data_IF_203370658972
#
_entry.id   IF_203370658972
#
_cell.length_a   1.000
_cell.length_b   1.000
_cell.length_c   1.000
_cell.angle_alpha   90.00
_cell.angle_beta   90.00
_cell.angle_gamma   90.00
#
_symmetry.space_group_name_H-M   'P 1'
#
loop_
_entity.id
_entity.type
_entity.pdbx_description
1 polymer ?
#
# COMPACT_ATOMS: atom_id res chain seq x y z
N UNK A 1 -23.27 -10.92 13.20
CA UNK A 1 -22.86 -9.82 12.17
C UNK A 1 -22.43 -10.24 11.01
N UNK A 2 -23.20 -9.70 9.98
CA UNK A 2 -22.14 -9.85 8.40
C UNK A 2 -20.94 -8.47 8.46
N UNK A 3 -20.31 -8.42 7.39
CA UNK A 3 -19.17 -8.03 7.04
C UNK A 3 -19.67 -6.80 6.65
N UNK A 4 -20.99 -6.34 6.38
CA UNK A 4 -21.50 -5.19 6.23
C UNK A 4 -21.90 -4.13 7.56
N UNK A 5 -22.26 -5.28 8.33
CA UNK A 5 -22.76 -4.20 9.51
C UNK A 5 -21.47 -4.01 10.05
N UNK A 6 -20.32 -5.11 10.21
CA UNK A 6 -18.66 -4.65 10.49
C UNK A 6 -18.32 -3.26 9.96
N UNK A 7 -18.61 -3.33 8.74
CA UNK A 7 -17.77 -2.35 7.68
C UNK A 7 -18.79 -0.75 8.57
N UNK A 8 -19.96 -0.97 8.86
CA UNK A 8 -21.32 0.07 9.32
C UNK A 8 -20.46 0.70 10.07
N UNK A 9 -19.87 -0.49 11.69
CA UNK A 9 -20.11 0.04 12.57
C UNK A 9 -17.92 0.94 12.55
N UNK A 10 -17.82 1.00 11.78
CA UNK A 10 -16.32 1.50 11.58
C UNK A 10 -16.21 2.95 10.49
N UNK A 11 -17.64 3.11 10.60
CA UNK A 11 -18.02 3.96 9.83
C UNK A 11 -17.41 3.99 7.56
N UNK A 12 -16.79 3.11 7.58
CA UNK A 12 -16.19 1.88 6.53
C UNK A 12 -15.12 2.75 6.30
N UNK A 13 -14.31 2.69 7.61
CA UNK A 13 -12.71 3.16 7.55
C UNK A 13 -12.13 2.52 8.87
N UNK A 14 -12.56 0.76 8.77
CA UNK A 14 -11.70 0.42 9.86
C UNK A 14 -9.86 0.26 9.95
N UNK A 15 -9.69 0.43 10.89
CA UNK A 15 -7.98 0.57 10.62
C UNK A 15 -7.48 -0.67 10.86
N UNK A 16 -8.03 -2.10 10.87
CA UNK A 16 -7.15 -3.53 10.45
C UNK A 16 -6.47 -3.17 9.06
N UNK A 17 -7.30 -3.06 8.30
CA UNK A 17 -6.82 -2.29 6.17
C UNK A 17 -5.42 -1.87 6.85
N UNK A 18 -5.33 -0.37 7.60
CA UNK A 18 -4.35 0.26 7.33
C UNK A 18 -3.26 -0.78 7.95
N UNK A 19 -3.17 -1.46 9.31
CA UNK A 19 -1.90 -2.02 9.75
C UNK A 19 -1.82 -3.34 9.13
N UNK A 20 -2.82 -4.13 7.98
CA UNK A 20 -2.58 -5.15 7.36
C UNK A 20 -1.33 -4.59 6.31
N UNK A 21 -1.62 -3.38 5.56
CA UNK A 21 -0.97 -3.41 4.08
C UNK A 21 0.26 -2.89 5.22
N UNK A 22 0.83 -2.32 5.95
CA UNK A 22 1.90 -2.13 6.84
C UNK A 22 2.55 -3.27 7.28
N UNK A 23 2.00 -3.90 7.81
CA UNK A 23 3.10 -5.59 8.03
C UNK A 23 2.81 -6.39 6.66
N UNK A 24 2.26 -6.42 6.35
CA UNK A 24 2.41 -7.17 4.81
C UNK A 24 3.14 -6.20 4.14
N UNK A 25 3.82 -4.66 3.75
CA UNK A 25 4.72 -4.36 3.64
C UNK A 25 6.01 -4.94 4.07
N UNK A 26 6.18 -4.83 5.41
CA UNK A 26 7.07 -5.06 5.80
C UNK A 26 7.93 -6.70 6.15
N UNK A 27 6.53 -7.04 5.67
CA UNK A 27 7.30 -8.73 5.75
C UNK A 27 7.83 -8.80 4.23
N UNK A 28 7.27 -8.09 3.15
CA UNK A 28 7.99 -7.95 1.82
C UNK A 28 9.25 -7.47 1.80
N UNK A 29 9.14 -6.37 2.93
CA UNK A 29 10.84 -6.23 3.20
C UNK A 29 11.86 -7.22 3.72
N UNK A 30 11.50 -8.26 4.94
CA UNK A 30 11.83 -9.30 5.26
C UNK A 30 12.39 -10.49 4.71
N UNK A 31 11.24 -10.49 3.46
CA UNK A 31 11.45 -11.56 2.38
C UNK A 31 12.62 -11.28 1.52
N UNK A 32 12.47 -10.18 1.17
CA UNK A 32 14.27 -9.70 0.18
C UNK A 32 15.41 -9.32 0.49
N UNK A 33 15.28 -9.84 1.91
CA UNK A 33 16.70 -9.83 2.52
C UNK A 33 16.96 -11.03 1.98
N UNK A 34 16.52 -12.34 1.93
CA UNK A 34 16.62 -13.69 1.09
C UNK A 34 17.52 -13.12 0.09
N UNK A 35 16.99 -12.89 -1.20
CA UNK A 35 17.61 -12.19 -2.31
C UNK A 35 18.62 -11.32 -2.21
N UNK A 36 18.83 -10.42 -1.57
CA UNK A 36 20.09 -9.10 -1.32
C UNK A 36 20.94 -9.58 -0.47
N UNK A 37 21.13 -10.78 0.18
CA UNK A 37 21.96 -10.91 1.15
C UNK A 37 22.58 -12.41 0.49
N UNK A 38 22.06 -13.36 -0.14
CA UNK A 38 22.03 -14.55 -0.31
C UNK A 38 21.62 -15.53 -2.14
N UNK A 39 21.20 -14.03 -2.56
CA UNK A 39 20.70 -14.19 -4.21
C UNK A 39 19.50 -14.93 -4.35
N UNK A 40 19.43 -15.45 -5.59
CA UNK A 40 17.81 -16.20 -5.94
C UNK A 40 18.02 -17.44 -5.76
N UNK A 41 18.65 -18.51 -5.98
CA UNK A 41 18.82 -19.60 -5.12
C UNK A 41 18.05 -19.87 -3.77
N UNK A 42 18.58 -19.11 -2.67
CA UNK A 42 18.34 -19.35 -1.29
C UNK A 42 16.81 -18.48 -1.06
N UNK A 43 16.23 -17.73 -1.82
CA UNK A 43 15.26 -16.98 -1.75
C UNK A 43 14.54 -19.01 -2.19
N UNK A 44 14.48 -19.07 -3.79
CA UNK A 44 14.01 -20.42 -4.31
C UNK A 44 13.84 -21.52 -3.18
N UNK A 45 14.46 -21.70 -2.52
CA UNK A 45 14.49 -22.59 -1.45
C UNK A 45 13.29 -22.46 -0.19
N UNK A 46 13.20 -21.01 -0.32
CA UNK A 46 12.87 -20.54 0.91
C UNK A 46 11.42 -20.67 0.38
N UNK A 47 11.29 -20.01 -0.87
CA UNK A 47 9.65 -20.19 -1.53
C UNK A 47 9.08 -21.58 -1.79
N UNK A 48 10.36 -22.63 -1.60
CA UNK A 48 9.48 -24.02 -1.82
C UNK A 48 9.61 -24.66 -0.81
N UNK A 49 10.25 -24.25 0.54
CA UNK A 49 10.29 -24.67 1.52
C UNK A 49 9.55 -25.17 2.57
N UNK A 50 9.24 -25.60 3.88
CA UNK A 50 8.40 -25.33 4.63
C UNK A 50 7.56 -24.36 5.04
N UNK A 51 8.45 -22.72 4.93
CA UNK A 51 7.82 -21.30 5.02
C UNK A 51 6.82 -21.09 4.29
N UNK A 52 6.90 -21.80 2.97
CA UNK A 52 6.15 -21.61 1.69
C UNK A 52 4.70 -20.70 2.29
N UNK A 53 3.77 -21.38 2.80
CA UNK A 53 2.68 -20.60 2.65
C UNK A 53 2.30 -19.23 3.37
N UNK A 54 3.95 -18.85 4.13
CA UNK A 54 3.71 -17.29 4.85
C UNK A 54 4.08 -16.10 3.61
N UNK A 55 5.13 -16.66 2.97
CA UNK A 55 5.48 -15.89 1.66
C UNK A 55 4.75 -15.71 0.91
N UNK A 56 3.94 -17.10 0.41
CA UNK A 56 3.21 -17.44 -0.79
C UNK A 56 1.73 -16.54 -0.43
N UNK A 57 1.29 -16.70 0.81
CA UNK A 57 0.17 -15.54 1.26
C UNK A 57 0.25 -13.91 1.29
N UNK A 58 1.26 -13.48 1.13
CA UNK A 58 1.71 -12.06 0.97
C UNK A 58 1.00 -11.32 -0.09
N UNK A 59 1.21 -11.61 -0.94
CA UNK A 59 1.04 -10.80 -2.43
C UNK A 59 -1.18 -10.99 -2.71
N UNK A 60 -1.04 -12.11 -2.76
CA UNK A 60 -2.78 -13.08 -2.59
C UNK A 60 -3.18 -11.80 -1.40
N UNK A 61 -2.87 -11.84 0.14
CA UNK A 61 -3.32 -10.67 0.64
C UNK A 61 -3.74 -9.19 0.15
N UNK A 62 -2.59 -8.91 -0.20
CA UNK A 62 -2.46 -7.35 -0.82
C UNK A 62 -3.28 -7.17 -1.75
N UNK A 63 -3.32 -8.03 -2.91
CA UNK A 63 -3.83 -8.18 -3.85
C UNK A 63 -5.61 -7.96 -3.75
N UNK A 64 -6.13 -8.99 -2.51
CA UNK A 64 -7.42 -9.44 -1.99
C UNK A 64 -7.79 -8.01 -1.57
N UNK A 65 -6.91 -7.56 -0.66
CA UNK A 65 -7.56 -5.95 0.36
C UNK A 65 -7.69 -5.14 -0.90
N UNK A 66 -7.02 -4.78 -1.75
CA UNK A 66 -6.77 -3.61 -2.74
C UNK A 66 -8.36 -3.92 -3.76
N UNK A 67 -8.65 -5.33 -3.90
CA UNK A 67 -10.32 -5.67 -4.58
C UNK A 67 -11.13 -4.85 -3.35
N UNK A 68 -10.76 -4.98 -2.37
CA UNK A 68 -12.06 -4.96 -1.43
C UNK A 68 -12.41 -3.61 -1.17
N UNK A 69 -10.99 -2.75 -1.12
CA UNK A 69 -11.07 -1.71 -1.17
C UNK A 69 -11.48 -0.49 -2.19
N UNK A 70 -11.04 -0.99 -3.28
CA UNK A 70 -11.63 -0.59 -4.85
C UNK A 70 -12.78 -0.92 -5.52
N UNK A 71 -13.51 -1.84 -5.16
CA UNK A 71 -14.99 -2.10 -5.25
C UNK A 71 -15.27 -1.00 -4.38
N UNK A 72 -15.59 -0.71 -3.10
CA UNK A 72 -15.76 0.39 -2.40
C UNK A 72 -15.60 1.73 -2.94
N UNK A 73 -14.34 1.98 -3.59
CA UNK A 73 -14.63 3.63 -3.93
C UNK A 73 -14.68 3.31 -5.40
N UNK A 74 -15.07 2.30 -6.19
CA UNK A 74 -15.97 2.31 -7.60
C UNK A 74 -17.10 2.58 -7.06
N UNK A 75 -17.68 2.05 -6.02
CA UNK A 75 -19.55 2.57 -5.82
C UNK A 75 -19.42 3.64 -5.14
N UNK A 76 -18.45 4.50 -5.01
CA UNK A 76 -18.23 6.08 -3.97
C UNK A 76 -18.82 7.05 -5.31
N UNK A 77 -17.53 6.62 -6.69
CA UNK A 77 -16.96 7.11 -7.80
C UNK A 77 -17.94 7.78 -8.73
N UNK A 78 -18.47 8.86 -9.04
CA UNK A 78 -19.21 9.32 -9.95
C UNK A 78 -19.48 8.53 -11.53
N UNK A 79 -18.25 8.84 -11.77
CA UNK A 79 -17.74 8.08 -12.89
C UNK A 79 -16.13 7.50 -13.26
N UNK A 80 -16.47 6.19 -13.81
CA UNK A 80 -14.78 5.60 -14.05
C UNK A 80 -13.61 6.67 -14.56
N UNK A 81 -14.03 7.99 -15.08
CA UNK A 81 -12.59 8.65 -14.93
C UNK A 81 -12.11 9.26 -13.63
N UNK A 82 -12.78 9.84 -12.64
CA UNK A 82 -12.64 10.07 -11.40
C UNK A 82 -11.93 8.57 -10.39
N UNK A 83 -12.82 7.85 -10.93
CA UNK A 83 -12.51 6.26 -10.80
C UNK A 83 -10.95 6.06 -11.22
N UNK A 84 -10.20 5.94 -12.27
CA UNK A 84 -8.82 5.61 -12.58
C UNK A 84 -7.68 7.20 -12.45
N UNK A 85 -8.31 8.16 -12.31
CA UNK A 85 -7.93 9.22 -12.17
C UNK A 85 -7.35 9.30 -10.51
N UNK A 86 -8.26 8.84 -9.66
CA UNK A 86 -7.71 8.58 -8.38
C UNK A 86 -6.40 7.55 -7.83
N UNK A 87 -6.30 6.25 -9.18
CA UNK A 87 -5.11 5.51 -8.79
C UNK A 87 -4.00 5.91 -9.88
N UNK A 88 -4.16 6.90 -10.94
CA UNK A 88 -3.28 7.08 -11.50
C UNK A 88 -2.44 8.44 -10.22
N UNK A 89 -3.21 8.85 -9.50
CA UNK A 89 -2.76 10.26 -8.85
C UNK A 89 -2.21 9.36 -7.85
N UNK A 90 -2.54 8.11 -7.25
CA UNK A 90 -1.78 7.58 -6.10
C UNK A 90 -0.70 6.82 -6.08
N UNK A 91 -0.49 6.02 -7.41
CA UNK A 91 1.12 4.90 -8.30
C UNK A 91 1.46 5.90 -8.51
N UNK A 92 1.46 6.53 -9.64
CA UNK A 92 2.41 7.52 -10.80
C UNK A 92 3.30 8.34 -9.96
N UNK A 93 2.94 9.24 -9.02
CA UNK A 93 3.89 10.37 -9.03
C UNK A 93 4.99 9.33 -8.47
N UNK A 94 4.59 8.64 -7.08
CA UNK A 94 5.30 7.93 -6.14
C UNK A 94 6.34 6.83 -6.90
N UNK A 95 5.92 6.01 -7.98
CA UNK A 95 6.95 5.66 -8.94
C UNK A 95 7.57 6.35 -9.55
N UNK A 96 7.49 7.30 -10.17
CA UNK A 96 7.97 8.06 -11.22
C UNK A 96 8.66 9.04 -9.95
N UNK A 97 8.91 9.33 -9.04
CA UNK A 97 9.84 9.70 -8.19
C UNK A 97 11.27 8.14 -7.80
N UNK A 98 10.61 7.26 -7.75
CA UNK A 98 11.59 6.27 -7.43
C UNK A 98 12.31 5.77 -8.71
N UNK A 99 11.40 5.90 -9.80
CA UNK A 99 12.41 5.24 -10.92
C UNK A 99 13.73 6.52 -11.30
N UNK A 100 13.36 8.08 -11.08
CA UNK A 100 14.32 8.86 -11.08
C UNK A 100 15.49 8.72 -9.86
N UNK A 101 15.35 8.53 -8.58
CA UNK A 101 15.86 8.25 -7.65
C UNK A 101 16.88 6.80 -7.66
N UNK A 102 16.35 6.06 -8.24
CA UNK A 102 16.94 5.07 -8.99
C UNK A 102 18.09 5.06 -10.36
N UNK A 103 17.53 5.62 -10.91
CA UNK A 103 18.51 6.01 -12.10
C UNK A 103 19.52 6.99 -11.83
N UNK A 104 19.07 8.44 -11.00
CA UNK A 104 19.92 9.59 -10.95
C UNK A 104 20.71 9.96 -9.71
N UNK A 105 20.41 8.82 -8.33
CA UNK A 105 21.13 8.58 -7.24
C UNK A 105 21.50 7.78 -7.34
N UNK A 106 20.78 6.32 -7.39
CA UNK A 106 21.51 5.22 -6.63
C UNK A 106 22.52 4.86 -8.10
N UNK A 107 21.91 4.80 -8.70
CA UNK A 107 22.90 4.92 -10.40
C UNK A 107 23.93 5.07 -10.31
N UNK A 108 24.33 6.20 -9.83
CA UNK A 108 25.78 6.97 -10.24
C UNK A 108 26.85 6.44 -9.18
N UNK A 109 26.10 6.42 -7.97
CA UNK A 109 26.77 5.76 -6.57
C UNK A 109 27.00 4.61 -6.95
N UNK A 110 26.44 3.63 -7.61
CA UNK A 110 26.77 2.06 -7.82
C UNK A 110 27.25 1.56 -8.23
N UNK A 111 27.61 2.08 -9.75
CA UNK A 111 27.57 2.06 -11.29
C UNK A 111 29.18 1.67 -11.19
N UNK A 112 29.23 0.48 -12.19
CA UNK A 112 30.97 0.28 -12.59
C UNK A 112 31.49 1.48 -13.37
N UNK A 113 30.24 1.86 -14.55
CA UNK A 113 30.46 2.80 -15.27
C UNK A 113 30.96 3.80 -15.37
N UNK A 114 31.74 4.82 -15.96
CA UNK A 114 31.84 6.03 -16.02
C UNK A 114 30.71 6.84 -16.52
N UNK A 115 30.60 7.82 -15.93
CA UNK A 115 29.13 8.42 -15.80
C UNK A 115 28.28 8.83 -17.25
N UNK A 116 29.76 9.12 -17.98
CA UNK A 116 28.88 9.99 -19.50
C UNK A 116 28.84 8.10 -20.17
N UNK A 117 29.32 7.09 -20.05
CA UNK A 117 28.82 6.29 -20.76
C UNK A 117 27.23 5.40 -19.58
N UNK A 118 27.30 5.63 -18.73
CA UNK A 118 26.00 5.14 -17.80
C UNK A 118 25.20 5.92 -18.20
N UNK A 119 24.75 7.46 -18.72
CA UNK A 119 23.52 7.95 -19.41
C UNK A 119 23.34 7.96 -20.61
N UNK A 120 24.38 7.53 -21.43
CA UNK A 120 24.15 7.37 -22.43
C UNK A 120 23.48 6.02 -23.83
N UNK A 121 23.99 4.93 -22.07
CA UNK A 121 23.48 3.71 -22.69
C UNK A 121 21.99 3.63 -22.58
N UNK A 122 21.78 3.07 -23.80
CA UNK A 122 19.92 2.45 -24.01
C UNK A 122 19.53 1.80 -23.31
N UNK A 123 19.72 1.09 -21.84
CA UNK A 123 19.11 0.84 -20.97
C UNK A 123 18.87 2.12 -19.30
N UNK A 124 19.88 2.71 -19.48
CA UNK A 124 19.37 3.67 -18.77
C UNK A 124 18.37 4.66 -19.00
N UNK A 125 18.26 4.77 -20.39
CA UNK A 125 16.81 5.14 -21.24
C UNK A 125 15.56 4.34 -21.29
N UNK A 126 15.81 2.92 -21.22
CA UNK A 126 14.96 1.94 -21.07
C UNK A 126 14.27 2.35 -19.44
N UNK A 127 14.68 2.20 -18.81
CA UNK A 127 14.72 2.23 -16.77
C UNK A 127 13.82 3.15 -17.07
N UNK A 128 14.08 4.54 -17.90
CA UNK A 128 12.74 5.76 -17.49
C UNK A 128 11.65 5.46 -17.77
N UNK A 129 10.93 4.12 -18.63
CA UNK A 129 9.38 3.40 -18.59
C UNK A 129 8.94 2.93 -17.50
N UNK A 130 9.23 2.50 -16.67
CA UNK A 130 9.45 2.53 -14.99
C UNK A 130 8.72 3.47 -14.63
N UNK A 131 8.51 4.80 -14.66
CA UNK A 131 7.44 6.06 -14.41
C UNK A 131 6.14 5.46 -15.27
N UNK A 132 5.75 4.69 -15.97
CA UNK A 132 4.76 4.49 -16.78
C UNK A 132 4.48 3.35 -16.41
N UNK A 133 5.07 2.77 -15.92
CA UNK A 133 4.71 1.19 -14.93
C UNK A 133 5.29 -0.09 -16.41
N UNK A 134 5.81 0.44 -17.65
CA UNK A 134 6.39 -0.58 -17.98
C UNK A 134 7.91 -1.17 -17.29
N UNK A 135 7.73 -2.16 -16.64
CA UNK A 135 8.64 -2.49 -15.66
C UNK A 135 10.12 -3.25 -16.42
N UNK A 136 11.46 -2.48 -15.94
CA UNK A 136 12.71 -2.84 -16.06
C UNK A 136 13.38 -2.74 -14.73
N UNK A 137 13.76 -3.85 -14.88
CA UNK A 137 14.77 -4.74 -13.72
C UNK A 137 16.43 -4.00 -13.99
N UNK A 138 16.92 -3.65 -14.55
CA UNK A 138 18.07 -3.28 -14.44
C UNK A 138 18.74 -1.77 -14.59
N UNK A 139 19.95 -1.45 -14.33
CA UNK A 139 20.20 -0.09 -15.21
C UNK A 139 21.92 -0.85 -15.44
N UNK A 140 22.47 0.29 -15.77
CA UNK A 140 23.89 0.27 -16.72
C UNK A 140 24.66 -0.25 -15.70
N UNK A 141 25.76 -1.31 -16.03
CA UNK A 141 26.70 -1.28 -14.69
C UNK A 141 26.51 -1.30 -13.47
N UNK A 142 25.05 -1.35 -12.56
CA UNK A 142 24.79 -1.46 -11.05
C UNK A 142 24.66 -2.60 -10.62
N UNK A 143 24.95 -2.40 -9.16
CA UNK A 143 25.03 -3.79 -8.34
C UNK A 143 25.82 -5.16 -8.96
N UNK A 144 26.96 -4.79 -10.10
CA UNK A 144 27.54 -6.20 -10.64
C UNK A 144 28.30 -7.19 -9.29
N UNK A 145 28.59 -6.66 -8.17
CA UNK A 145 29.16 -7.39 -7.21
C UNK A 145 27.72 -8.02 -6.59
N UNK A 146 26.61 -7.24 -6.57
CA UNK A 146 25.84 -7.87 -5.33
C UNK A 146 25.30 -9.82 -5.55
N UNK A 147 24.87 -10.42 -4.69
CA UNK A 147 24.35 -11.53 -4.99
C UNK A 147 22.83 -11.20 -5.70
N UNK A 148 22.23 -10.60 -6.58
CA UNK A 148 21.30 -10.42 -7.48
C UNK A 148 21.28 -8.44 -7.66
N UNK A 149 21.55 -8.43 -8.91
CA UNK A 149 22.16 -7.62 -9.70
C UNK A 149 21.19 -6.63 -10.11
N UNK A 150 19.70 -6.69 -10.23
CA UNK A 150 18.10 -6.20 -10.17
C UNK A 150 18.55 -4.97 -9.44
N UNK A 151 17.86 -3.67 -9.76
CA UNK A 151 17.44 -2.58 -9.23
C UNK A 151 16.81 -2.32 -8.59
N UNK A 152 15.62 -3.22 -8.91
CA UNK A 152 14.23 -3.21 -8.22
C UNK A 152 12.97 -4.40 -8.20
N UNK A 153 12.93 -5.20 -7.99
CA UNK A 153 12.38 -6.67 -8.52
C UNK A 153 11.30 -6.59 -8.38
N UNK A 154 10.49 -5.84 -7.24
CA UNK A 154 9.48 -6.05 -6.82
C UNK A 154 8.39 -5.21 -7.64
N UNK A 155 8.85 -4.53 -8.57
CA UNK A 155 8.23 -3.49 -9.79
C UNK A 155 7.57 -4.99 -10.45
N UNK A 156 7.77 -5.68 -10.37
CA UNK A 156 7.34 -6.66 -11.09
C UNK A 156 5.53 -7.08 -11.20
N UNK A 157 4.95 -6.62 -9.88
CA UNK A 157 3.76 -6.63 -8.99
C UNK A 157 2.76 -5.25 -9.74
N UNK A 158 2.77 -4.50 -10.30
CA UNK A 158 2.71 -3.12 -10.39
C UNK A 158 2.07 -3.19 -12.01
N UNK A 159 2.37 -4.13 -12.54
CA UNK A 159 1.45 -4.01 -14.37
C UNK A 159 0.09 -5.00 -13.81
N UNK A 160 0.07 -6.14 -12.57
CA UNK A 160 -1.21 -6.92 -12.04
C UNK A 160 -2.05 -6.28 -11.07
N UNK A 161 -1.90 -5.30 -10.50
CA UNK A 161 -1.98 -4.35 -10.11
C UNK A 161 -3.02 -3.22 -10.97
N UNK A 162 -2.29 -2.73 -12.64
CA UNK A 162 -3.44 -1.85 -13.36
C UNK A 162 -4.16 -2.52 -14.22
N UNK A 163 -3.59 -4.09 -14.44
CA UNK A 163 -4.78 -5.14 -14.62
C UNK A 163 -6.04 -5.76 -14.19
N UNK A 164 -5.63 -5.44 -12.63
CA UNK A 164 -6.91 -5.26 -11.90
C UNK A 164 -7.61 -3.73 -12.29
N UNK A 165 -6.94 -2.41 -11.76
CA UNK A 165 -7.80 -1.73 -12.48
C UNK A 165 -8.43 -1.84 -13.50
N UNK A 166 -8.10 -2.10 -14.63
CA UNK A 166 -8.91 -2.59 -15.88
C UNK A 166 -10.11 -3.54 -15.78
N UNK A 167 -9.12 -4.57 -15.52
CA UNK A 167 -10.63 -5.71 -15.33
C UNK A 167 -11.79 -5.38 -14.52
N UNK A 168 -11.88 -5.03 -13.19
CA UNK A 168 -12.98 -4.27 -12.54
C UNK A 168 -13.56 -3.22 -13.55
N UNK A 169 -12.86 -2.01 -13.96
CA UNK A 169 -13.45 -1.17 -14.54
C UNK A 169 -14.65 -1.99 -16.24
N UNK A 170 -13.51 -2.92 -16.34
CA UNK A 170 -14.74 -3.50 -17.87
C UNK A 170 -15.65 -4.40 -17.60
N UNK A 171 -15.19 -5.16 -16.00
CA UNK A 171 -16.78 -5.69 -15.56
C UNK A 171 -17.62 -4.67 -14.93
N UNK A 172 -17.26 -3.35 -14.82
CA UNK A 172 -18.15 -2.07 -14.40
C UNK A 172 -19.15 -1.48 -15.70
N UNK A 173 -18.17 -1.06 -16.74
CA UNK A 173 -18.74 -1.20 -17.84
C UNK A 173 -19.72 -2.32 -18.84
N UNK A 174 -19.66 -3.17 -18.90
CA UNK A 174 -20.56 -4.57 -19.23
C UNK A 174 -21.45 -4.84 -18.45
N UNK A 175 -22.00 -4.38 -17.21
CA UNK A 175 -22.93 -4.55 -16.08
C UNK A 175 -22.71 -5.48 -15.22
N UNK A 176 -21.68 -6.34 -15.83
CA UNK A 176 -21.52 -7.93 -14.82
C UNK A 176 -21.37 -7.45 -13.08
N UNK A 177 -20.67 -6.43 -13.34
CA UNK A 177 -20.53 -5.70 -11.69
C UNK A 177 -21.83 -5.63 -11.15
N UNK A 178 -23.02 -5.16 -11.90
CA UNK A 178 -24.29 -5.34 -11.00
C UNK A 178 -24.96 -6.45 -11.03
N UNK A 179 -24.86 -7.28 -11.81
CA UNK A 179 -25.12 -8.89 -11.72
C UNK A 179 -24.46 -9.48 -11.05
N UNK A 180 -24.71 -9.79 -9.53
CA UNK A 180 -23.67 -10.17 -8.57
C UNK A 180 -23.63 -12.01 -9.43
N UNK A 181 -24.67 -12.68 -9.89
CA UNK A 181 -24.23 -14.17 -10.44
C UNK A 181 -23.44 -14.35 -12.00
N UNK A 182 -23.16 -13.03 -12.66
CA UNK A 182 -22.15 -12.67 -14.00
C UNK A 182 -21.28 -12.24 -12.97
N UNK A 183 -20.67 -11.63 -12.41
CA UNK A 183 -19.64 -11.60 -11.68
C UNK A 183 -18.79 -12.61 -10.69
N UNK A 184 -19.70 -13.44 -10.21
CA UNK A 184 -19.44 -15.06 -9.46
C UNK A 184 -19.05 -15.75 -10.68
N UNK A 185 -19.78 -15.66 -12.07
CA UNK A 185 -19.49 -16.66 -13.24
C UNK A 185 -18.01 -16.15 -14.06
N UNK A 186 -17.96 -14.85 -14.06
CA UNK A 186 -16.80 -14.72 -14.75
C UNK A 186 -15.26 -14.57 -13.49
N UNK A 187 -16.01 -14.81 -12.05
CA UNK A 187 -14.73 -15.22 -11.54
C UNK A 187 -14.29 -16.65 -11.21
N UNK A 188 -15.42 -17.57 -11.66
CA UNK A 188 -15.12 -18.78 -11.84
C UNK A 188 -14.71 -19.15 -12.78
N UNK A 189 -14.30 -18.48 -13.84
CA UNK A 189 -14.27 -19.06 -15.31
C UNK A 189 -12.63 -18.47 -15.67
N UNK A 190 -12.23 -17.55 -14.77
CA UNK A 190 -10.75 -17.05 -14.14
C UNK A 190 -10.57 -18.16 -13.90
N UNK A 191 -10.86 -18.55 -12.76
CA UNK A 191 -10.37 -19.68 -11.81
C UNK A 191 -9.93 -20.87 -12.76
N UNK A 192 -10.83 -21.03 -13.54
CA UNK A 192 -11.17 -22.40 -14.37
C UNK A 192 -9.56 -21.88 -15.32
N UNK A 193 -9.35 -20.79 -15.98
CA UNK A 193 -8.60 -20.72 -16.97
C UNK A 193 -7.06 -20.53 -16.36
N UNK A 194 -7.12 -19.96 -15.19
CA UNK A 194 -5.93 -19.69 -14.25
C UNK A 194 -4.94 -21.43 -13.65
N UNK A 195 -6.61 -22.13 -13.85
CA UNK A 195 -6.04 -23.24 -13.05
C UNK A 195 -5.59 -24.49 -13.94
N UNK A 196 -6.09 -24.21 -15.49
CA UNK A 196 -5.56 -24.84 -16.53
C UNK A 196 -4.61 -24.26 -16.95
N UNK A 197 -4.50 -23.08 -16.63
CA UNK A 197 -2.96 -22.28 -17.49
C UNK A 197 -1.78 -23.02 -16.25
N UNK A 198 -1.88 -23.37 -15.13
CA UNK A 198 -0.92 -23.75 -14.13
C UNK A 198 -0.61 -25.16 -14.55
N UNK A 199 -1.86 -26.25 -15.18
CA UNK A 199 -1.58 -27.44 -15.00
C UNK A 199 -0.49 -27.68 -16.53
N UNK A 200 -1.39 -26.82 -17.58
CA UNK A 200 -0.90 -27.23 -19.00
C UNK A 200 0.53 -26.53 -19.11
N UNK A 201 0.81 -25.26 -18.25
CA UNK A 201 2.14 -24.81 -18.70
C UNK A 201 3.16 -25.36 -17.34
N UNK A 202 3.63 -26.34 -16.84
CA UNK A 202 4.08 -26.32 -15.44
C UNK A 202 5.72 -26.15 -15.83
N UNK A 203 5.88 -24.73 -16.31
CA UNK A 203 6.71 -23.90 -15.79
C UNK A 203 7.47 -23.85 -14.55
N UNK A 204 8.39 -23.78 -14.25
CA UNK A 204 9.45 -24.04 -12.71
C UNK A 204 8.63 -23.20 -11.73
N UNK A 205 7.90 -23.63 -10.69
CA UNK A 205 7.49 -23.07 -9.67
C UNK A 205 8.79 -22.40 -9.09
N UNK A 206 8.87 -20.88 -8.87
CA UNK A 206 9.85 -19.96 -8.18
C UNK A 206 9.44 -19.93 -6.73
N UNK A 207 8.23 -20.89 -6.32
CA UNK A 207 7.82 -20.44 -5.54
C UNK A 207 6.83 -19.19 -4.84
N UNK A 208 7.04 -18.40 -5.58
CA UNK A 208 6.10 -17.16 -5.87
C UNK A 208 4.57 -17.70 -6.72
N UNK A 209 3.58 -17.36 -5.90
CA UNK A 209 2.05 -17.22 -7.08
C UNK A 209 2.49 -16.70 -8.16
N UNK A 210 2.02 -17.35 -9.02
CA UNK A 210 1.89 -17.00 -10.63
C UNK A 210 0.84 -15.27 -10.67
N UNK A 211 1.12 -14.69 -11.72
CA UNK A 211 0.89 -12.95 -11.66
C UNK A 211 -0.75 -13.42 -11.99
N UNK A 212 -1.33 -14.16 -12.76
CA UNK A 212 -2.91 -14.54 -12.81
C UNK A 212 -3.64 -14.47 -11.77
N UNK A 213 -2.70 -15.46 -10.82
CA UNK A 213 -3.34 -15.54 -9.35
C UNK A 213 -3.46 -14.65 -8.77
N UNK A 214 -2.83 -13.54 -8.78
CA UNK A 214 -3.08 -12.31 -8.11
C UNK A 214 -4.30 -11.45 -8.55
N UNK A 215 -4.07 -11.52 -9.70
CA UNK A 215 -5.87 -11.36 -10.41
C UNK A 215 -6.96 -11.47 -9.76
N UNK A 216 -6.87 -13.10 -9.60
CA UNK A 216 -7.98 -13.41 -8.95
C UNK A 216 -8.05 -13.26 -7.20
N UNK A 217 -7.33 -12.96 -6.88
CA UNK A 217 -7.27 -12.57 -5.36
C UNK A 217 -7.40 -11.63 -5.03
N UNK A 218 -7.66 -10.47 -6.63
CA UNK A 218 -7.74 -9.27 -6.05
C UNK A 218 -9.59 -9.40 -6.96
N UNK A 219 -9.85 -9.96 -7.39
CA UNK A 219 -11.40 -9.93 -7.96
C UNK A 219 -12.10 -11.21 -6.70
N UNK A 220 -11.65 -11.62 -6.00
CA UNK A 220 -11.71 -12.38 -4.62
C UNK A 220 -12.54 -11.44 -3.47
N UNK A 221 -11.22 -11.03 -3.81
CA UNK A 221 -11.20 -9.45 -2.25
C UNK A 221 -12.94 -8.59 -2.72
N UNK A 222 -12.91 -8.27 -4.52
CA UNK A 222 -14.04 -7.14 -5.11
C UNK A 222 -15.52 -8.25 -4.92
N UNK A 223 -15.28 -9.45 -5.09
CA UNK A 223 -16.41 -10.28 -4.46
C UNK A 223 -17.01 -10.58 -3.12
N UNK A 224 -16.02 -10.10 -2.43
CA UNK A 224 -16.62 -10.55 -0.82
C UNK A 224 -16.77 -9.36 -0.59
N UNK A 225 -16.09 -7.90 -1.22
CA UNK A 225 -17.13 -6.64 -0.93
C UNK A 225 -18.30 -6.56 -1.77
N UNK A 226 -18.36 -6.87 -2.85
CA UNK A 226 -20.07 -7.27 -3.37
C UNK A 226 -21.13 -8.19 -2.22
N UNK A 227 -20.53 -9.45 -2.17
CA UNK A 227 -21.43 -10.42 -1.26
C UNK A 227 -21.36 -9.61 0.65
N UNK A 228 -21.25 -8.65 0.85
CA UNK A 228 -20.60 -8.91 2.35
C UNK A 228 -21.95 -8.66 3.05
N UNK A 229 -23.49 -8.20 2.59
CA UNK A 229 -24.69 -8.46 3.29
C UNK A 229 -24.58 -9.57 3.43
N UNK A 230 -24.35 -10.93 2.97
CA UNK A 230 -24.46 -12.18 2.80
C UNK A 230 -23.72 -13.07 3.68
N UNK A 231 -22.67 -12.45 3.73
CA UNK A 231 -21.32 -13.25 4.66
C UNK A 231 -21.05 -13.08 6.03
N UNK A 232 -21.18 -13.77 6.75
CA UNK A 232 -21.14 -12.92 8.31
C UNK A 232 -19.28 -12.84 8.62
N UNK A 233 -19.10 -12.30 9.64
CA UNK A 233 -17.79 -11.90 9.68
C UNK A 233 -17.47 -12.62 11.16
N UNK A 234 -17.24 -13.66 11.07
CA UNK A 234 -17.05 -14.44 11.94
C UNK A 234 -15.55 -15.22 12.31
N UNK A 235 -14.62 -15.58 13.40
CA UNK A 235 -13.21 -15.73 13.57
C UNK A 235 -13.50 -17.40 13.20
N UNK A 236 -14.74 -18.74 13.51
CA UNK A 236 -14.21 -19.44 13.25
C UNK A 236 -14.28 -19.61 11.90
N UNK A 237 -15.19 -18.73 10.83
CA UNK A 237 -14.68 -19.06 9.34
C UNK A 237 -13.37 -17.98 9.13
N UNK A 238 -13.30 -17.39 9.62
CA UNK A 238 -11.66 -16.96 9.85
C UNK A 238 -10.51 -18.00 10.07
N UNK A 239 -10.53 -18.89 10.87
CA UNK A 239 -9.55 -19.73 10.89
C UNK A 239 -10.05 -20.97 10.48
N UNK A 240 -10.95 -21.47 9.99
CA UNK A 240 -10.74 -22.13 8.51
C UNK A 240 -10.87 -22.17 7.38
N UNK A 241 -11.06 -20.81 7.23
CA UNK A 241 -10.17 -20.47 5.68
C UNK A 241 -8.85 -20.04 5.91
N UNK A 242 -7.83 -19.85 7.14
CA UNK A 242 -6.47 -19.48 7.31
C UNK A 242 -5.99 -21.08 7.06
N UNK A 243 -6.43 -22.03 7.65
CA UNK A 243 -6.40 -23.74 8.00
C UNK A 243 -6.31 -24.30 6.04
N UNK A 244 -6.98 -23.87 5.60
CA UNK A 244 -7.67 -24.20 4.20
C UNK A 244 -6.70 -23.44 3.55
N UNK A 245 -6.59 -22.29 3.34
CA UNK A 245 -5.48 -21.47 2.66
C UNK A 245 -4.13 -22.16 2.97
N UNK A 246 -3.62 -22.68 3.86
CA UNK A 246 -2.14 -23.15 4.63
C UNK A 246 -2.06 -24.25 3.26
N UNK A 247 -3.01 -25.40 3.64
CA UNK A 247 -2.73 -26.45 2.82
C UNK A 247 -2.88 -26.17 1.52
N UNK A 248 -3.66 -25.44 0.93
CA UNK A 248 -3.71 -25.22 -0.40
C UNK A 248 -2.44 -24.63 -1.15
N UNK A 249 -2.00 -23.85 0.12
CA UNK A 249 -0.46 -22.66 -0.48
C UNK A 249 0.98 -24.16 -0.13
N UNK A 250 0.39 -25.02 0.24
CA UNK A 250 1.70 -26.31 0.28
C UNK A 250 1.19 -26.64 -0.99
N UNK A 251 0.30 -26.85 -1.72
CA UNK A 251 0.24 -27.76 -2.73
C UNK A 251 0.10 -26.87 -4.24
N UNK A 252 1.39 -27.19 -4.97
CA UNK A 252 1.75 -26.64 -5.87
C UNK A 252 0.65 -26.20 -6.74
N UNK A 253 -0.09 -27.46 -6.98
CA UNK A 253 -1.13 -27.53 -8.19
C UNK A 253 -2.48 -26.55 -7.75
N UNK A 254 -2.73 -26.85 -6.66
CA UNK A 254 -3.92 -26.14 -5.98
C UNK A 254 -4.10 -24.57 -5.19
N UNK A 255 -2.53 -24.18 -5.04
CA UNK A 255 -2.23 -22.73 -4.51
C UNK A 255 -3.27 -21.85 -5.63
N UNK A 256 -3.70 -21.86 -6.27
CA UNK A 256 -4.52 -20.79 -7.37
C UNK A 256 -5.85 -20.77 -6.38
N UNK A 257 -6.11 -21.84 -5.64
CA UNK A 257 -7.14 -22.11 -5.35
C UNK A 257 -7.58 -21.52 -3.77
N UNK A 258 -6.31 -20.81 -3.64
CA UNK A 258 -6.21 -20.12 -2.24
C UNK A 258 -6.47 -18.81 -2.07
N UNK A 259 -6.55 -18.38 -3.09
CA UNK A 259 -6.71 -16.87 -3.12
C UNK A 259 -8.23 -16.65 -2.77
N UNK A 260 -9.60 -16.98 -2.58
CA UNK A 260 -10.74 -16.94 -1.91
C UNK A 260 -10.70 -17.32 -1.09
N UNK A 261 -10.29 -18.46 0.31
CA UNK A 261 -9.75 -18.71 1.49
C UNK A 261 -9.06 -17.44 1.91
N UNK A 262 -7.84 -17.06 1.37
CA UNK A 262 -6.97 -15.56 1.38
C UNK A 262 -7.77 -14.53 1.07
N UNK A 263 -8.76 -14.16 0.51
CA UNK A 263 -9.52 -13.23 0.66
C UNK A 263 -10.53 -12.93 1.48
N UNK A 264 -10.86 -14.14 2.06
CA UNK A 264 -11.34 -14.04 3.36
C UNK A 264 -11.06 -13.71 4.71
N UNK A 265 -9.61 -14.33 4.60
CA UNK A 265 -9.00 -14.12 5.65
C UNK A 265 -8.38 -12.70 5.70
N UNK A 266 -8.23 -12.65 4.88
CA UNK A 266 -7.74 -10.88 4.28
C UNK A 266 -8.51 -9.77 4.87
N UNK A 267 -9.91 -9.88 4.49
CA UNK A 267 -11.01 -9.05 4.76
C UNK A 267 -11.94 -8.87 6.24
N UNK A 268 -11.49 -10.32 6.43
CA UNK A 268 -12.18 -10.26 8.18
C UNK A 268 -10.73 -9.52 9.35
N UNK A 269 -9.45 -9.56 8.87
CA UNK A 269 -8.34 -9.04 9.32
C UNK A 269 -8.49 -7.34 9.03
N UNK A 270 -8.71 -7.45 8.24
CA UNK A 270 -8.99 -5.97 7.44
C UNK A 270 -10.55 -4.95 8.25
N UNK A 271 -11.31 -5.65 8.48
CA UNK A 271 -12.65 -5.46 9.37
C UNK A 271 -12.22 -5.25 10.93
N UNK A 272 -10.85 -5.73 11.23
CA UNK A 272 -10.81 -5.25 12.50
C UNK A 272 -10.65 -4.13 12.96
N UNK A 273 -11.16 -3.56 13.91
CA UNK A 273 -10.69 -2.33 14.43
C UNK A 273 -10.24 -1.45 15.52
N UNK A 274 -8.48 -2.19 15.84
CA UNK A 274 -7.59 -1.70 16.85
C UNK A 274 -7.87 -0.57 16.67
N UNK A 275 -7.20 -0.07 18.43
CA UNK A 275 -6.73 1.82 18.25
C UNK A 275 -5.96 2.14 17.14
N UNK A 276 -6.26 3.74 16.52
CA UNK A 276 -5.28 4.22 15.79
C UNK A 276 -4.17 4.72 16.44
N UNK A 277 -2.98 4.04 15.96
CA UNK A 277 -1.67 4.20 16.31
C UNK A 277 -1.52 5.50 15.73
N UNK A 278 -0.72 6.99 16.35
CA UNK A 278 0.12 7.68 15.49
C UNK A 278 0.67 7.59 14.23
N UNK A 279 1.40 5.74 13.49
CA UNK A 279 1.87 5.87 12.96
C UNK A 279 0.57 5.66 11.80
N UNK A 280 -0.23 4.90 12.04
CA UNK A 280 -1.63 4.99 11.02
C UNK A 280 -2.48 6.12 11.15
N UNK A 281 -2.30 7.26 12.01
CA UNK A 281 -3.04 8.17 12.34
C UNK A 281 -2.18 8.98 11.09
N UNK A 282 -0.99 8.77 10.80
CA UNK A 282 -0.56 10.34 10.17
C UNK A 282 0.22 10.06 8.89
N UNK A 283 -0.46 8.54 7.98
CA UNK A 283 -0.40 8.15 6.55
C UNK A 283 -0.56 7.20 5.91
N UNK A 284 0.08 7.29 5.10
CA UNK A 284 -0.34 5.85 4.29
C UNK A 284 1.38 5.31 3.43
N UNK A 285 1.80 4.57 4.69
CA UNK A 285 3.40 4.56 4.47
C UNK A 285 3.69 3.08 3.16
N UNK A 286 2.81 2.51 3.54
CA UNK A 286 3.17 0.80 2.98
C UNK A 286 3.31 1.16 1.64
N UNK A 287 2.99 1.64 0.83
CA UNK A 287 3.20 2.10 -0.93
C UNK A 287 4.92 2.28 -1.01
N UNK A 288 4.96 3.38 -0.01
CA UNK A 288 6.47 3.78 0.14
C UNK A 288 7.52 2.65 0.76
N UNK A 289 7.60 2.02 1.65
CA UNK A 289 7.77 0.80 2.05
C UNK A 289 8.03 -0.17 0.59
N UNK A 290 7.12 -0.79 0.81
CA UNK A 290 6.99 -1.57 -1.43
C UNK A 290 7.84 -0.52 -1.66
N UNK A 291 7.76 0.36 -2.30
CA UNK A 291 8.44 0.62 -3.64
C UNK A 291 9.93 1.18 -3.41
N UNK A 292 10.30 1.51 -1.90
CA UNK A 292 11.63 1.72 -1.84
C UNK A 292 12.33 1.19 -1.30
N UNK A 293 11.84 -0.12 -0.58
CA UNK A 293 12.07 -1.44 -0.06
C UNK A 293 13.56 -1.80 -0.84
N UNK A 294 12.80 -2.59 -2.03
CA UNK A 294 14.27 -3.49 -2.40
C UNK A 294 15.73 -2.39 -3.19
N UNK A 295 15.25 -1.33 -3.40
CA UNK A 295 16.48 -0.58 -4.01
C UNK A 295 17.60 -0.25 -2.79
N UNK A 296 16.93 0.32 -1.81
CA UNK A 296 17.36 0.34 -0.57
C UNK A 296 18.35 -0.88 0.30
N UNK A 297 17.73 -1.79 0.13
CA UNK A 297 18.48 -3.52 0.22
C UNK A 297 19.30 -3.82 -0.32
N UNK A 298 19.15 -3.60 -1.87
CA UNK A 298 20.80 -3.62 -2.86
C UNK A 298 21.44 -2.23 -2.57
N UNK A 299 21.14 -1.39 -1.86
CA UNK A 299 22.05 -0.62 -1.79
C UNK A 299 23.09 -0.76 -0.52
N UNK A 300 22.79 -1.28 0.49
CA UNK A 300 23.00 -1.65 1.96
C UNK A 300 23.90 -2.70 1.26
N UNK A 301 23.15 -3.88 0.72
CA UNK A 301 24.51 -5.19 0.28
C UNK A 301 25.00 -4.95 -0.56
N UNK A 302 25.48 -3.80 -1.34
CA UNK A 302 26.32 -3.00 -1.68
C UNK A 302 27.83 -2.39 -1.42
N UNK A 303 27.14 -1.57 0.00
CA UNK A 303 28.24 -0.66 0.85
C UNK A 303 28.70 -1.62 1.64
N UNK A 304 28.24 -3.10 2.28
CA UNK A 304 28.61 -3.29 3.48
C UNK A 304 28.82 -5.38 3.04
N UNK A 305 29.68 -5.91 1.67
CA UNK A 305 30.26 -6.31 1.28
C UNK A 305 30.47 -7.82 1.87
N UNK A 306 31.15 -7.74 2.74
CA UNK A 306 31.59 -8.72 3.52
C UNK A 306 30.53 -8.77 5.03
N UNK A 307 29.38 -8.28 4.92
CA UNK A 307 28.14 -8.25 6.11
C UNK A 307 26.69 -8.23 5.40
N UNK A 308 26.87 -8.93 4.56
CA UNK A 308 25.62 -9.29 3.74
C UNK A 308 24.74 -10.69 4.66
N UNK A 309 24.50 -10.85 5.62
CA UNK A 309 23.64 -10.89 6.37
C UNK A 309 22.07 -10.61 6.30
N UNK A 310 21.13 -11.27 6.70
CA UNK A 310 20.15 -11.27 5.98
C UNK A 310 19.50 -10.08 7.25
N UNK A 311 19.87 -10.47 8.66
CA UNK A 311 19.55 -9.50 9.74
C UNK A 311 20.34 -8.01 9.72
N UNK A 312 21.55 -8.04 9.47
CA UNK A 312 22.12 -6.83 9.28
C UNK A 312 21.30 -6.08 8.03
N UNK A 313 21.40 -6.80 6.68
CA UNK A 313 20.28 -6.00 6.33
C UNK A 313 18.90 -5.28 6.33
N UNK A 314 17.89 -6.22 7.41
CA UNK A 314 17.16 -5.97 7.51
C UNK A 314 17.32 -4.53 8.74
N UNK A 315 18.30 -4.45 9.52
CA UNK A 315 18.09 -3.62 10.75
C UNK A 315 18.81 -2.25 10.13
N UNK A 316 19.40 -2.25 9.30
CA UNK A 316 20.22 -1.11 8.77
C UNK A 316 19.26 -0.22 8.00
N UNK A 317 18.22 -1.16 6.27
CA UNK A 317 17.83 -1.18 5.76
C UNK A 317 16.72 -0.55 6.01
N UNK A 318 15.79 -1.11 7.18
CA UNK A 318 14.23 -1.05 7.89
C UNK A 318 14.42 1.14 8.27
N UNK A 319 15.32 1.36 8.86
CA UNK A 319 15.29 2.56 9.56
C UNK A 319 14.83 3.55 8.18
N UNK A 320 16.11 3.32 7.30
CA UNK A 320 16.19 3.96 5.37
C UNK A 320 15.27 4.08 5.09
N UNK A 321 14.12 2.57 4.54
CA UNK A 321 13.31 2.32 4.44
C UNK A 321 12.23 3.13 4.89
N UNK A 322 11.89 3.61 6.40
CA UNK A 322 10.93 4.26 7.30
C UNK A 322 11.23 5.18 6.54
N UNK A 323 11.96 6.01 6.80
CA UNK A 323 12.60 7.60 6.30
C UNK A 323 12.55 8.17 4.82
N UNK A 324 12.52 7.39 4.13
CA UNK A 324 12.33 7.39 2.46
C UNK A 324 10.70 7.65 2.56
N UNK A 325 10.19 6.42 3.34
CA UNK A 325 8.79 6.31 2.72
C UNK A 325 8.17 7.17 3.34
N UNK A 326 8.36 7.74 4.36
CA UNK A 326 7.71 8.90 5.37
C UNK A 326 7.64 10.28 4.20
N UNK A 327 9.20 10.86 3.81
CA UNK A 327 9.69 11.35 3.20
C UNK A 327 8.44 11.24 1.73
N UNK A 328 8.47 10.29 0.87
CA UNK A 328 7.64 10.24 -0.14
C UNK A 328 6.30 10.40 0.03
N UNK A 329 5.04 10.06 1.36
CA UNK A 329 4.10 10.11 1.77
C UNK A 329 3.63 11.89 1.72
N UNK A 330 4.59 12.37 2.54
CA UNK A 330 4.24 13.86 2.66
C UNK A 330 4.47 14.93 1.78
N UNK A 331 5.72 14.18 0.87
CA UNK A 331 6.51 15.21 0.03
C UNK A 331 5.71 15.36 -1.61
N UNK A 332 5.20 13.81 -1.47
CA UNK A 332 4.56 13.33 -2.87
C UNK A 332 3.57 13.21 -3.25
N UNK A 333 3.03 11.78 -2.33
CA UNK A 333 1.86 11.57 -2.29
C UNK A 333 0.69 11.74 -1.69
N UNK A 334 0.59 12.80 -0.83
CA UNK A 334 -0.13 13.39 0.22
C UNK A 334 -0.53 14.38 -0.19
N UNK A 335 0.25 15.27 -1.49
CA UNK A 335 0.33 16.66 -2.37
C UNK A 335 -0.57 16.16 -3.45
N UNK A 336 -0.66 15.24 -4.78
CA UNK A 336 -0.98 14.12 -5.73
C UNK A 336 -2.76 14.16 -5.00
N UNK A 337 -3.11 13.22 -4.06
CA UNK A 337 -3.84 12.95 -3.61
C UNK A 337 -4.79 14.25 -3.56
N UNK A 338 -4.17 15.24 -3.45
CA UNK A 338 -4.76 16.88 -2.48
C UNK A 338 -5.83 17.51 -4.50
N UNK A 339 -4.89 16.82 -5.55
CA UNK A 339 -5.41 16.83 -6.86
C UNK A 339 -6.66 16.40 -6.96
N UNK A 340 -7.35 15.28 -6.61
CA UNK A 340 -8.06 14.57 -6.61
C UNK A 340 -10.00 16.26 -6.94
N UNK A 341 -9.11 17.40 -6.18
CA UNK A 341 -10.48 17.97 -6.85
C UNK A 341 -10.43 18.68 -8.27
N UNK A 342 -10.04 18.69 -8.69
CA UNK A 342 -9.25 19.37 -9.93
C UNK A 342 -10.02 18.26 -10.78
N UNK A 343 -10.14 16.94 -10.62
CA UNK A 343 -10.50 15.69 -11.10
C UNK A 343 -12.40 16.06 -11.23
N UNK A 344 -12.80 16.46 -10.20
CA UNK A 344 -14.12 16.31 -9.93
C UNK A 344 -15.03 17.56 -10.40
N UNK A 345 -13.59 18.83 -10.63
CA UNK A 345 -14.73 19.60 -11.18
C UNK A 345 -14.61 19.52 -12.85
N UNK A 346 -13.32 18.97 -13.21
CA UNK A 346 -13.06 18.48 -14.84
C UNK A 346 -14.32 17.87 -15.19
N UNK A 347 -14.64 16.89 -13.96
CA UNK A 347 -16.01 15.87 -14.35
C UNK A 347 -17.09 16.60 -14.55
N UNK A 348 -17.54 17.95 -13.53
CA UNK A 348 -18.29 18.52 -13.50
C UNK A 348 -18.48 19.63 -14.69
N UNK A 349 -17.43 19.73 -15.26
CA UNK A 349 -17.33 20.92 -16.69
C UNK A 349 -17.62 19.97 -17.63
N UNK A 350 -16.75 19.02 -17.74
CA UNK A 350 -17.46 18.24 -19.07
C UNK A 350 -18.36 17.08 -19.28
N UNK A 351 -19.24 16.70 -18.41
CA UNK A 351 -20.31 16.02 -18.40
C UNK A 351 -21.12 16.93 -17.60
N UNK A 352 -22.13 18.30 -18.01
CA UNK A 352 -23.46 18.74 -17.34
C UNK A 352 -24.34 17.70 -17.70
N UNK A 353 -24.50 16.59 -16.88
CA UNK A 353 -25.38 15.73 -17.11
C UNK A 353 -25.96 15.51 -15.59
N UNK A 354 -27.01 16.41 -15.14
CA UNK A 354 -28.34 15.67 -14.20
C UNK A 354 -27.93 15.74 -12.61
N UNK A 355 -27.97 16.87 -12.36
CA UNK A 355 -28.17 17.00 -10.87
C UNK A 355 -29.47 16.97 -10.35
N UNK A 356 -30.27 16.34 -11.05
CA UNK A 356 -31.90 16.01 -10.68
C UNK A 356 -32.22 15.19 -9.77
N UNK A 357 -31.63 13.96 -9.46
CA UNK A 357 -32.18 12.56 -9.07
C UNK A 357 -31.61 12.30 -7.59
N UNK A 358 -31.27 13.54 -7.08
CA UNK A 358 -30.63 12.63 -5.65
C UNK A 358 -31.29 14.00 -4.45
N UNK A 359 -32.20 14.96 -5.12
CA UNK A 359 -33.08 16.19 -4.16
C UNK A 359 -33.95 15.56 -3.53
N UNK A 360 -34.22 13.94 -3.52
CA UNK A 360 -35.78 13.42 -3.05
C UNK A 360 -35.39 12.41 -1.62
N UNK A 361 -34.20 12.93 -0.85
CA UNK A 361 -33.85 12.10 0.22
C UNK A 361 -33.93 12.86 1.31
N UNK A 362 -34.25 14.24 1.29
CA UNK A 362 -34.35 15.09 2.36
C UNK A 362 -35.25 14.51 3.02
N UNK A 363 -35.33 14.08 4.34
CA UNK A 363 -36.62 13.81 5.32
C UNK A 363 -37.58 14.49 5.91
N UNK A 364 -38.70 14.15 5.84
CA UNK A 364 -39.95 14.89 6.13
C UNK A 364 -39.31 15.71 7.12
N UNK A 365 -39.30 16.80 7.59
CA UNK A 365 -39.15 17.77 8.33
C UNK A 365 -40.25 17.36 9.26
N UNK A 366 -40.42 17.90 10.39
CA UNK A 366 -41.84 17.63 11.55
C UNK A 366 -42.52 18.89 11.50
N UNK A 367 -44.02 18.37 11.42
CA UNK A 367 -44.90 19.78 11.09
C UNK A 367 -44.09 20.65 12.08
N UNK A 368 -44.59 22.04 11.58
CA UNK A 368 -44.30 23.22 12.64
C UNK A 368 -45.97 23.62 13.10
N UNK A 369 -46.29 23.02 14.52
CA UNK A 369 -47.13 23.61 15.27
C UNK A 369 -47.33 25.31 14.76
N UNK A 370 -48.76 25.71 13.97
CA UNK A 370 -48.97 27.27 13.73
C UNK A 370 -50.03 27.13 15.03
N UNK A 371 -49.33 27.93 15.60
CA UNK A 371 -50.08 28.73 16.67
C UNK A 371 -51.09 29.74 16.53
N UNK A 372 -52.63 29.21 16.64
CA UNK A 372 -53.74 29.83 15.90
C UNK A 372 -54.70 29.80 17.75
N UNK A 373 -54.55 30.96 17.78
CA UNK A 373 -55.18 30.83 19.36
C UNK A 373 -57.09 30.86 19.16
N UNK A 374 -57.64 30.25 20.41
CA UNK A 374 -58.77 30.73 20.96
C UNK A 374 -59.12 30.27 22.02
N UNK A 375 -59.69 30.68 23.05
CA UNK A 375 -60.46 30.35 24.44
C UNK A 375 -61.54 29.24 24.22
N UNK A 376 -61.55 28.50 25.54
CA UNK A 376 -62.70 27.72 26.18
C UNK A 376 -61.82 27.41 27.60
N UNK A 377 -62.63 26.80 28.58
CA UNK A 377 -62.30 27.12 29.70
C UNK A 377 -62.96 25.64 30.70
N UNK A 378 -61.93 25.54 31.84
CA UNK A 378 -62.36 24.66 32.73
C UNK A 378 -62.25 23.06 32.09
N UNK A 379 -61.50 22.14 33.15
CA UNK A 379 -61.66 22.74 34.92
C UNK A 379 -60.64 21.09 35.27
N UNK A 380 -59.71 21.80 36.56
CA UNK A 380 -59.35 21.00 37.21
C UNK A 380 -60.29 19.88 38.20
N UNK A 381 -59.73 18.50 38.95
CA UNK A 381 -58.39 18.89 40.14
C UNK A 381 -57.63 17.45 40.63
N UNK A 382 -56.82 18.01 40.77
CA UNK A 382 -55.95 17.30 42.44
C UNK A 382 -55.26 16.10 42.36
N UNK A 383 -54.22 15.64 43.04
CA UNK A 383 -53.10 16.13 43.25
C UNK A 383 -52.00 14.98 43.99
N UNK A 384 -50.69 14.94 43.83
CA UNK A 384 -50.41 15.27 45.19
C UNK A 384 -48.56 15.73 44.86
N UNK A 385 -47.64 16.46 45.10
CA UNK A 385 -46.41 16.79 44.87
C UNK A 385 -46.00 16.93 46.77
N UNK A 386 -44.74 17.12 47.25
CA UNK A 386 -43.44 17.65 46.01
C UNK A 386 -41.67 16.90 46.46
N UNK A 387 -40.93 16.85 45.82
CA UNK A 387 -39.15 17.23 46.44
C UNK A 387 -38.46 17.05 45.17
N UNK A 388 -38.19 18.70 44.66
CA UNK A 388 -37.36 19.74 45.04
C UNK A 388 -35.84 19.08 45.55
N UNK A 389 -34.49 19.25 44.85
CA UNK A 389 -33.94 20.19 43.93
C UNK A 389 -32.82 20.12 43.57
N UNK A 390 -31.79 20.61 42.41
CA UNK A 390 -31.43 21.85 42.43
C UNK A 390 -31.07 21.79 40.59
N UNK A 391 -30.92 22.77 40.35
CA UNK A 391 -30.14 23.02 39.21
C UNK A 391 -29.02 24.02 38.71
N UNK A 392 -28.63 23.59 38.08
CA UNK A 392 -27.81 25.44 37.26
C UNK A 392 -27.35 25.23 35.99
N UNK A 393 -28.04 26.83 35.58
CA UNK A 393 -27.80 26.99 33.95
C UNK A 393 -26.57 27.58 33.51
N UNK A 394 -26.11 27.45 32.55
CA UNK A 394 -25.21 28.04 31.60
C UNK A 394 -25.02 29.67 31.48
N UNK A 395 -24.46 30.63 30.91
CA UNK A 395 -23.93 30.35 29.40
C UNK A 395 -22.16 31.22 29.39
N UNK A 396 -21.99 31.89 28.02
CA UNK A 396 -20.41 31.48 27.29
C UNK A 396 -19.79 32.65 26.85
N UNK A 397 -19.15 32.97 26.72
CA UNK A 397 -18.25 33.99 25.67
C UNK A 397 -16.72 33.74 25.26
N UNK A 398 -16.49 34.00 24.17
CA UNK A 398 -15.31 34.52 23.26
C UNK A 398 -15.60 35.75 23.07
N UNK A 399 -14.87 36.85 22.90
CA UNK A 399 -14.55 36.87 21.72
C UNK A 399 -12.73 37.35 21.63
N UNK A 400 -12.52 37.57 20.25
CA UNK A 400 -11.31 37.69 19.51
C UNK A 400 -10.01 38.99 20.83
N UNK A 401 -9.42 39.29 20.23
CA UNK A 401 -8.36 39.90 19.47
C UNK A 401 -6.87 39.64 20.18
N UNK A 402 -5.66 40.37 19.04
CA UNK A 402 -4.47 40.38 19.26
C UNK A 402 -3.52 40.99 20.03
N UNK A 403 -2.24 40.50 19.99
CA UNK A 403 -0.87 41.38 21.23
C UNK A 403 0.45 40.51 20.70
N UNK A 404 0.93 41.12 19.88
CA UNK A 404 2.53 40.79 19.43
C UNK A 404 3.52 41.25 21.18
N UNK A 405 4.27 40.46 21.23
CA UNK A 405 5.21 41.49 22.25
C UNK A 405 5.98 40.29 22.20
N UNK A 406 7.47 41.55 21.30
CA UNK A 406 8.45 40.71 20.95
C UNK A 406 9.22 41.98 22.06
N UNK A 407 11.03 41.28 22.58
CA UNK A 407 11.64 42.30 22.55
C UNK A 407 12.36 42.22 24.40
N UNK A 408 13.32 41.61 24.95
CA UNK A 408 14.92 42.08 24.51
C UNK A 408 15.63 41.54 26.45
N UNK A 409 16.60 41.43 26.33
CA UNK A 409 17.85 40.46 27.46
C UNK A 409 18.45 41.26 28.16
N UNK A 410 19.18 41.06 29.43
CA UNK A 410 20.41 41.81 29.39
C UNK A 410 21.72 40.65 29.73
N UNK A 411 22.89 39.78 29.46
CA UNK A 411 23.93 40.52 28.84
C UNK A 411 25.17 40.14 29.07
N UNK A 412 25.87 40.39 28.01
CA UNK A 412 27.58 39.76 28.07
C UNK A 412 28.33 38.83 28.80
N UNK A 413 28.80 38.44 28.04
CA UNK A 413 30.49 38.24 28.09
C UNK A 413 30.77 37.11 27.07
N UNK A 414 31.93 38.15 26.11
CA UNK A 414 32.95 37.25 24.97
C UNK A 414 33.83 37.00 25.15
N UNK A 415 34.55 35.79 24.20
CA UNK A 415 35.41 34.89 24.20
C UNK A 415 36.67 34.64 24.44
N UNK A 416 37.98 33.87 24.82
CA UNK A 416 38.92 33.38 23.73
C UNK A 416 39.14 32.33 23.21
N UNK A 417 39.59 32.66 21.39
CA UNK A 417 39.58 32.00 21.04
C UNK A 417 41.13 30.94 20.80
N UNK A 418 41.76 30.69 20.21
CA UNK A 418 42.11 29.45 19.95
C UNK A 418 43.85 28.77 20.44
N UNK A 419 43.76 27.29 20.10
CA UNK A 419 45.34 27.03 20.31
C UNK A 419 45.41 26.03 18.94
N UNK A 420 46.08 26.13 18.42
CA UNK A 420 47.34 25.48 16.82
C UNK A 420 47.53 24.10 17.59
N UNK A 421 48.36 23.37 17.06
CA UNK A 421 49.68 22.74 16.73
C UNK A 421 49.63 21.16 16.61
N UNK A 422 49.75 20.84 14.88
CA UNK A 422 50.65 19.77 15.06
C UNK A 422 50.33 18.72 14.81
N UNK A 423 50.71 18.14 13.08
CA UNK A 423 51.11 16.41 12.64
C UNK A 423 52.72 16.45 12.65
N UNK A 424 53.05 15.29 12.00
CA UNK A 424 52.62 14.44 10.90
C UNK A 424 53.58 13.22 11.53
N UNK A 425 53.12 12.32 10.82
CA UNK A 425 54.06 10.84 10.09
C UNK A 425 53.81 9.69 10.08
N UNK A 426 53.38 8.82 8.90
CA UNK A 426 54.31 8.68 8.49
C UNK A 426 54.38 6.79 8.31
N UNK A 427 54.06 6.07 7.27
CA UNK A 427 54.52 4.81 6.81
C UNK A 427 54.04 3.31 7.08
N UNK A 428 53.61 2.89 6.66
CA UNK A 428 53.91 1.71 5.30
C UNK A 428 53.00 0.75 4.78
N UNK A 429 53.33 0.34 3.71
CA UNK A 429 53.08 -0.66 2.99
C UNK A 429 54.10 -1.02 2.71
N UNK A 430 54.44 -3.20 2.65
CA UNK A 430 54.17 -3.85 1.31
C UNK A 430 53.39 -4.84 1.41
N UNK A 431 52.96 -5.47 0.29
CA UNK A 431 53.29 -6.07 -1.06
C UNK A 431 52.36 -7.19 -1.50
N UNK A 432 51.49 -7.12 -2.93
CA UNK A 432 52.21 -7.71 -3.87
C UNK A 432 52.11 -9.36 -3.86
N UNK A 433 51.37 -10.12 -4.19
CA UNK A 433 51.75 -11.54 -5.19
C UNK A 433 50.96 -11.46 -6.16
N UNK A 434 51.38 -12.33 -7.08
CA UNK A 434 50.66 -12.26 -8.45
C UNK A 434 50.29 -13.47 -9.04
N UNK A 435 49.16 -13.47 -10.01
CA UNK A 435 48.92 -14.06 -10.94
C UNK A 435 48.77 -15.93 -10.81
N UNK A 436 47.72 -16.70 -10.67
CA UNK A 436 47.64 -17.86 -12.54
C UNK A 436 45.77 -17.70 -12.74
N UNK A 437 45.70 -17.78 -14.16
CA UNK A 437 44.83 -17.55 -15.02
C UNK A 437 43.84 -19.52 -15.09
N UNK A 438 42.76 -19.54 -15.19
CA UNK A 438 42.26 -20.83 -16.06
C UNK A 438 40.85 -20.28 -16.45
N UNK A 439 40.77 -20.09 -18.18
CA UNK A 439 39.76 -20.20 -19.05
C UNK A 439 39.25 -21.77 -18.82
N UNK A 440 37.73 -21.80 -19.00
CA UNK A 440 36.59 -22.44 -19.67
C UNK A 440 35.19 -21.95 -19.58
N UNK A 441 34.94 -21.25 -20.44
CA UNK A 441 34.14 -22.42 -21.42
C UNK A 441 32.70 -23.06 -21.65
N UNK A 442 31.66 -21.94 -22.17
CA UNK A 442 30.43 -23.26 -23.02
C UNK A 442 29.44 -23.81 -21.46
N UNK A 443 28.37 -24.04 -21.17
CA UNK A 443 27.02 -23.62 -22.26
C UNK A 443 26.28 -23.03 -21.92
#
# INVERSE_FOLDING_TARGET
>A
MMLSEQLAATRGRPAGFDYLRIGLAAMIVVWHTAITSYGTETQTALALGPSRPIWAAILPMFFALSGFLVSGSLERSRTLISFLGLRVLRIFPALAVESLIAMLVIGPLFTAYALDLYVTDPVFQRYALNMLGIVQYDLPGVFLTNPATQVNAQLWTLPFELKCYIAIALFYIFQMYRVPALFVFGCIALQIAASAWIVLDPQQDEGILRGPVLVLAFLYGSLLYRLRDRLPWSPALCVAAALVSLVLLYMPLANSLAALPLAYVTVYLGLTNPPRSSLVSSGDYSYGIFLYGFPIQQAVSATLPDLRFWWVNLFVATPIICLVAYGSWHLIEKKALRLRGYLTRFEAGACPTTTASRASMAAPSPPACRAAGSRAACSRPTSYAPCARRAARFPPSDPCTNGVIRVVPPGSRRPPAPNEGKAPGTCAVPGAFSIHSARTSSE
#
